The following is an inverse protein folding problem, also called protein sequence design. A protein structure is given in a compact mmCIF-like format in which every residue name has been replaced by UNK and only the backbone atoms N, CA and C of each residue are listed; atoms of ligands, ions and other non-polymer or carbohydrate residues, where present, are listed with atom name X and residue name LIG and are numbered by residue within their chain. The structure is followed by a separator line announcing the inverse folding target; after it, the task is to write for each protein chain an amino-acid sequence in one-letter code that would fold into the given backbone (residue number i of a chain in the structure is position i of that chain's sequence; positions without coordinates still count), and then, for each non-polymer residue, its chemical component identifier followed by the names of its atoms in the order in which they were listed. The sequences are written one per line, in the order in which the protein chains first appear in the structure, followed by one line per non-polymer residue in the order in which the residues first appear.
data_IF_097777570029
#
_entry.id   IF_097777570029
#
_cell.length_a   1.000
_cell.length_b   1.000
_cell.length_c   1.000
_cell.angle_alpha   90.00
_cell.angle_beta   90.00
_cell.angle_gamma   90.00
#
_symmetry.space_group_name_H-M   'P 1'
#
loop_
_entity.id
_entity.type
_entity.pdbx_description
1 polymer ?
#
# COMPACT_ATOMS: atom_id res chain seq x y z
N UNK A 1 98.28 26.73 -0.93
CA UNK A 1 97.33 26.90 0.43
C UNK A 1 96.69 26.20 1.07
N UNK A 2 96.18 25.62 2.21
CA UNK A 2 95.46 24.52 3.35
C UNK A 2 94.24 25.41 3.26
N UNK A 3 92.74 24.57 3.04
CA UNK A 3 92.34 23.71 4.12
C UNK A 3 91.13 22.82 3.39
N UNK A 4 91.14 21.72 4.13
CA UNK A 4 90.06 20.20 3.57
C UNK A 4 88.76 20.80 4.44
N UNK A 5 87.71 20.10 3.62
CA UNK A 5 86.66 19.31 5.13
C UNK A 5 85.55 18.80 3.79
N UNK A 6 84.78 18.02 3.73
CA UNK A 6 85.00 16.66 4.59
C UNK A 6 83.74 15.87 3.69
N UNK A 7 83.35 14.71 3.76
CA UNK A 7 82.69 14.18 3.00
C UNK A 7 81.68 14.04 4.39
N UNK A 8 80.41 14.24 3.39
CA UNK A 8 79.35 13.25 3.96
C UNK A 8 78.03 12.96 2.66
N UNK A 9 77.75 11.99 2.33
CA UNK A 9 77.27 10.98 1.44
C UNK A 9 75.82 10.95 2.48
N UNK A 10 74.84 11.62 1.77
CA UNK A 10 73.28 11.61 1.99
C UNK A 10 72.83 10.75 1.13
N UNK A 11 72.22 10.20 0.68
CA UNK A 11 71.29 8.96 0.52
C UNK A 11 70.00 10.06 0.27
N UNK A 12 68.81 10.52 -1.01
CA UNK A 12 67.61 10.82 -0.89
C UNK A 12 66.40 10.04 0.03
N UNK A 13 66.22 11.32 1.43
CA UNK A 13 64.87 10.63 2.30
C UNK A 13 64.00 10.08 0.92
N UNK A 14 63.97 8.83 1.67
CA UNK A 14 62.00 8.03 1.94
C UNK A 14 61.04 8.41 1.16
N UNK A 15 61.16 8.72 -0.16
CA UNK A 15 59.81 7.57 -0.99
C UNK A 15 59.00 6.52 0.16
N UNK A 16 58.49 7.12 0.88
CA UNK A 16 57.56 5.82 1.47
C UNK A 16 56.56 5.97 0.66
N UNK A 17 56.17 5.58 -0.19
CA UNK A 17 55.05 4.90 -0.80
C UNK A 17 54.03 3.95 -0.03
N UNK A 18 53.66 4.52 0.88
CA UNK A 18 52.85 3.43 1.96
C UNK A 18 51.61 3.71 2.64
N UNK A 19 50.52 3.14 1.52
CA UNK A 19 49.58 2.77 2.08
C UNK A 19 48.15 4.00 2.30
N UNK A 20 47.55 4.25 1.48
CA UNK A 20 45.90 4.50 1.76
C UNK A 20 45.00 4.16 2.53
N UNK A 21 45.22 4.61 3.92
CA UNK A 21 44.88 4.06 5.30
C UNK A 21 43.27 3.99 5.75
N UNK A 22 43.17 4.66 4.83
CA UNK A 22 41.14 5.42 5.33
C UNK A 22 39.83 5.10 4.39
N UNK A 23 40.26 3.73 3.97
CA UNK A 23 38.72 3.32 2.78
C UNK A 23 38.15 2.29 3.84
N UNK A 24 36.86 3.07 4.07
CA UNK A 24 35.65 1.80 5.11
C UNK A 24 35.66 1.06 4.02
N UNK A 25 35.39 -0.45 4.70
CA UNK A 25 35.57 -1.78 4.45
C UNK A 25 34.61 -2.21 4.78
N UNK A 26 32.70 -3.00 4.50
CA UNK A 26 32.43 -3.23 5.64
C UNK A 26 31.90 -4.46 3.94
N UNK A 27 31.38 -5.80 4.76
CA UNK A 27 31.16 -6.55 4.41
C UNK A 27 29.64 -7.17 4.57
N UNK A 28 28.81 -7.49 3.42
CA UNK A 28 27.20 -7.60 3.67
C UNK A 28 27.09 -8.81 3.23
N UNK A 29 26.60 -9.84 4.12
CA UNK A 29 26.24 -11.64 4.24
C UNK A 29 25.66 -11.96 3.17
N UNK A 30 24.47 -10.81 2.53
CA UNK A 30 23.44 -11.54 1.68
C UNK A 30 23.09 -9.45 0.86
N UNK A 31 24.02 -10.02 -0.49
CA UNK A 31 23.29 -9.04 -1.53
C UNK A 31 22.15 -9.36 -1.78
N UNK A 32 21.36 -10.10 -2.12
CA UNK A 32 20.11 -10.92 -2.16
C UNK A 32 19.01 -11.34 -1.39
N UNK A 33 18.05 -10.14 -1.44
CA UNK A 33 16.97 -11.01 -0.45
C UNK A 33 15.43 -11.48 -1.53
N UNK A 34 15.03 -12.64 -1.25
CA UNK A 34 13.97 -12.94 -1.89
C UNK A 34 12.65 -12.74 -1.19
N UNK A 35 11.75 -12.34 -1.23
CA UNK A 35 10.82 -12.68 -0.59
C UNK A 35 9.27 -13.57 -1.12
N UNK A 36 9.16 -14.73 -0.74
CA UNK A 36 8.61 -15.76 -1.66
C UNK A 36 7.23 -15.80 -0.66
N UNK A 37 5.76 -15.39 -1.35
CA UNK A 37 4.59 -15.60 -0.89
C UNK A 37 4.41 -14.38 -0.12
N UNK A 38 4.35 -13.42 -0.78
CA UNK A 38 3.82 -11.92 -0.29
C UNK A 38 2.20 -11.52 -0.42
N UNK A 39 1.28 -11.83 0.24
CA UNK A 39 0.20 -11.49 0.21
C UNK A 39 -0.16 -9.73 0.48
N UNK A 40 -1.54 -9.41 0.22
CA UNK A 40 -2.52 -7.93 0.35
C UNK A 40 -1.41 -7.87 2.16
N UNK A 41 -1.37 -6.67 2.47
CA UNK A 41 -1.78 -6.01 4.16
C UNK A 41 -1.31 -7.20 5.19
N UNK A 42 -0.09 -8.22 4.74
CA UNK A 42 0.54 -8.99 4.94
C UNK A 42 2.26 -9.12 5.60
N UNK A 43 2.65 -8.50 6.73
CA UNK A 43 3.98 -8.09 6.68
C UNK A 43 5.05 -9.26 6.79
N UNK A 44 6.25 -9.49 5.80
CA UNK A 44 6.83 -10.15 5.76
C UNK A 44 8.46 -9.70 5.98
N UNK A 45 9.23 -10.19 6.89
CA UNK A 45 10.43 -9.62 7.27
C UNK A 45 11.62 -10.70 7.03
N UNK A 46 12.84 -9.84 6.60
CA UNK A 46 13.94 -10.45 6.20
C UNK A 46 14.89 -9.85 6.76
N UNK A 47 16.45 -10.73 6.95
CA UNK A 47 17.20 -9.43 7.76
C UNK A 47 18.58 -10.22 6.83
N UNK A 48 19.50 -8.89 6.70
CA UNK A 48 21.11 -9.37 6.50
C UNK A 48 22.06 -8.40 7.53
N UNK A 49 23.13 -9.14 7.42
CA UNK A 49 24.08 -8.44 8.24
C UNK A 49 25.39 -7.45 7.70
N UNK A 50 25.31 -6.23 8.03
CA UNK A 50 27.10 -5.48 7.82
C UNK A 50 27.98 -5.78 9.00
N UNK A 51 28.84 -6.18 8.19
CA UNK A 51 30.03 -6.39 8.97
C UNK A 51 31.02 -4.97 9.20
N UNK A 52 31.64 -4.63 10.01
CA UNK A 52 33.16 -4.04 9.72
C UNK A 52 34.12 -4.41 9.51
N UNK A 53 34.75 -4.58 8.85
CA UNK A 53 35.85 -4.91 8.39
C UNK A 53 37.38 -4.30 8.79
N UNK A 54 37.24 -3.11 8.38
CA UNK A 54 38.21 -1.94 8.28
C UNK A 54 38.54 -1.80 9.88
N UNK A 55 39.72 -1.61 9.93
CA UNK A 55 40.38 -1.09 11.40
C UNK A 55 39.70 0.34 11.64
N UNK A 56 38.74 1.05 11.19
CA UNK A 56 38.57 2.55 11.37
C UNK A 56 37.07 2.16 11.81
N UNK A 57 36.25 2.88 12.38
CA UNK A 57 35.05 3.35 12.68
C UNK A 57 34.28 3.77 11.23
N UNK A 58 33.54 3.04 11.22
CA UNK A 58 32.52 2.88 9.67
C UNK A 58 31.39 3.36 10.35
N UNK A 59 30.81 4.56 9.80
CA UNK A 59 29.16 5.14 9.61
C UNK A 59 28.60 4.65 8.05
N UNK A 60 27.35 3.92 8.29
CA UNK A 60 26.70 3.60 7.13
C UNK A 60 25.30 4.34 6.88
N UNK A 61 24.70 3.92 6.19
CA UNK A 61 23.54 4.74 5.66
C UNK A 61 22.73 4.02 4.25
N UNK A 62 21.41 4.23 4.07
CA UNK A 62 20.92 3.85 2.70
C UNK A 62 20.52 4.84 2.00
N UNK A 63 21.12 5.61 0.85
CA UNK A 63 21.01 6.70 0.04
C UNK A 63 19.68 6.69 -0.26
N UNK A 64 18.96 7.25 -0.74
CA UNK A 64 18.18 7.73 -1.71
C UNK A 64 18.43 7.51 -3.34
N UNK A 65 17.20 6.92 -4.13
CA UNK A 65 17.96 6.63 -5.19
C UNK A 65 17.49 8.35 -5.95
N UNK A 66 18.66 8.58 -7.22
CA UNK A 66 18.31 9.90 -7.56
C UNK A 66 17.21 10.48 -8.33
N UNK A 67 16.29 9.09 -9.11
CA UNK A 67 15.02 9.44 -9.62
C UNK A 67 13.96 10.04 -8.68
N UNK A 68 13.78 8.97 -7.73
CA UNK A 68 12.30 9.32 -6.59
C UNK A 68 12.86 10.15 -5.52
N UNK A 69 14.08 10.14 -4.98
CA UNK A 69 14.41 11.33 -3.66
C UNK A 69 14.07 9.66 -2.62
N UNK A 70 13.52 8.55 -2.81
CA UNK A 70 13.53 7.69 -1.87
C UNK A 70 14.41 6.77 -1.31
N UNK A 71 14.58 6.12 -0.44
CA UNK A 71 16.17 4.97 -0.13
C UNK A 71 15.21 3.74 -0.85
N UNK A 72 13.93 3.56 -1.02
CA UNK A 72 13.00 2.11 -1.12
C UNK A 72 11.48 2.72 -1.97
N UNK A 73 11.31 1.70 -3.29
CA UNK A 73 9.88 1.54 -3.10
C UNK A 73 8.92 1.97 -1.74
N UNK A 74 7.66 1.79 -1.90
CA UNK A 74 6.36 2.13 -0.99
C UNK A 74 6.30 0.92 0.10
N UNK A 75 6.41 -0.11 -0.66
CA UNK A 75 6.00 -1.45 -0.03
C UNK A 75 7.44 -1.97 0.82
N UNK A 76 8.43 -1.14 0.68
CA UNK A 76 9.93 -1.44 0.92
C UNK A 76 10.24 -0.70 2.56
N UNK A 77 10.63 -1.30 3.73
CA UNK A 77 11.41 -0.66 4.58
C UNK A 77 12.49 -1.46 5.32
N UNK A 78 13.41 -0.26 5.73
CA UNK A 78 14.81 -1.25 6.17
C UNK A 78 14.91 -0.37 7.80
N UNK A 79 15.60 -0.98 8.84
CA UNK A 79 16.06 -0.49 10.15
C UNK A 79 16.98 -1.50 10.68
N UNK A 80 18.56 -0.82 11.22
CA UNK A 80 18.16 0.41 11.36
C UNK A 80 18.21 1.48 9.51
N UNK A 81 18.39 2.25 9.48
CA UNK A 81 18.54 3.27 8.25
C UNK A 81 20.14 3.49 7.93
N UNK A 82 20.65 3.71 9.80
CA UNK A 82 21.99 3.93 9.55
C UNK A 82 22.35 3.29 11.27
N UNK A 83 23.31 3.67 10.60
CA UNK A 83 24.59 3.03 11.97
C UNK A 83 26.08 3.11 12.24
N UNK A 84 26.65 2.81 13.12
CA UNK A 84 27.72 3.44 13.66
C UNK A 84 28.46 1.68 13.99
N UNK A 85 29.82 1.38 13.54
CA UNK A 85 30.48 -0.07 13.73
C UNK A 85 31.64 0.22 13.71
N UNK A 86 32.27 -0.23 15.15
CA UNK A 86 33.69 -0.35 15.29
C UNK A 86 34.05 -1.63 14.57
N UNK A 87 35.77 -1.86 14.48
CA UNK A 87 36.32 -3.18 14.03
C UNK A 87 35.78 -4.23 14.72
N UNK A 88 35.38 -5.33 13.72
CA UNK A 88 34.79 -6.56 13.73
C UNK A 88 33.06 -6.29 14.63
N UNK A 89 32.65 -4.82 14.66
CA UNK A 89 31.35 -5.15 15.05
C UNK A 89 30.26 -5.18 14.26
N UNK A 90 29.43 -6.04 14.10
CA UNK A 90 28.20 -6.19 13.16
C UNK A 90 26.78 -5.27 13.32
N UNK A 91 26.28 -5.17 12.09
CA UNK A 91 24.92 -5.16 12.72
C UNK A 91 23.94 -5.69 11.88
N UNK A 92 22.91 -6.34 12.10
CA UNK A 92 21.66 -6.60 11.48
C UNK A 92 20.79 -5.99 11.02
N UNK A 93 20.31 -6.06 9.72
CA UNK A 93 19.40 -4.81 9.12
C UNK A 93 17.88 -5.56 8.92
N UNK A 94 17.04 -4.89 9.35
CA UNK A 94 15.91 -6.00 8.91
C UNK A 94 15.23 -5.20 7.62
N UNK A 95 14.56 -5.72 6.91
CA UNK A 95 13.87 -5.61 5.68
C UNK A 95 12.53 -6.39 5.89
N UNK A 96 11.81 -5.10 5.95
CA UNK A 96 9.81 -5.37 6.11
C UNK A 96 9.31 -5.06 4.68
N UNK A 97 8.76 -6.36 4.03
CA UNK A 97 7.99 -6.04 3.37
C UNK A 97 6.25 -6.02 3.52
N UNK A 98 5.58 -4.99 2.89
CA UNK A 98 4.08 -4.49 3.31
C UNK A 98 3.42 -4.11 2.13
N UNK A 99 2.64 -4.96 1.11
CA UNK A 99 2.04 -4.76 -0.17
C UNK A 99 0.81 -3.73 0.81
N UNK A 100 0.04 -2.83 1.00
CA UNK A 100 -0.60 -1.72 1.64
C UNK A 100 -1.88 -1.92 0.34
N UNK A 101 -2.92 -0.56 0.95
CA UNK A 101 -3.98 -0.45 -0.41
C UNK A 101 -3.05 0.62 -1.47
N UNK A 102 -2.22 1.14 -0.88
CA UNK A 102 -1.80 2.15 -1.85
C UNK A 102 -0.63 1.36 -2.45
N UNK A 103 -0.36 0.51 -2.45
CA UNK A 103 0.71 -0.34 -3.47
C UNK A 103 -0.40 -0.91 -4.44
N UNK A 104 -1.14 -1.91 -4.00
CA UNK A 104 -1.70 -2.96 -4.54
C UNK A 104 -2.51 -2.99 -6.17
N UNK A 105 -3.30 -1.78 -5.91
CA UNK A 105 -3.16 -1.52 -7.59
C UNK A 105 -2.07 -1.60 -8.55
N UNK A 106 -1.52 -1.40 -8.09
CA UNK A 106 0.11 -0.99 -9.43
C UNK A 106 0.68 -2.48 -8.85
N UNK A 107 0.74 -3.75 -8.44
CA UNK A 107 0.66 -4.90 -8.76
C UNK A 107 -0.43 -5.82 -9.53
N UNK A 108 -1.40 -5.63 -9.19
CA UNK A 108 -2.71 -6.28 -9.94
C UNK A 108 -2.69 -5.40 -11.21
N UNK A 109 -2.03 -4.14 -11.63
CA UNK A 109 -2.30 -3.58 -12.96
C UNK A 109 -1.15 -3.77 -13.56
N UNK A 110 -0.12 -4.45 -12.80
CA UNK A 110 1.23 -4.89 -13.72
C UNK A 110 2.35 -3.64 -13.46
N UNK A 111 1.88 -2.72 -13.05
CA UNK A 111 3.19 -1.33 -13.31
C UNK A 111 4.05 -1.71 -12.05
N UNK A 112 3.85 -2.52 -10.80
CA UNK A 112 5.13 -2.67 -9.90
C UNK A 112 5.52 -4.45 -10.24
N UNK A 113 6.76 -4.56 -10.44
CA UNK A 113 7.11 -6.44 -11.00
C UNK A 113 7.95 -6.55 -9.51
N UNK A 114 7.07 -6.07 -8.60
CA UNK A 114 8.24 -6.13 -6.95
C UNK A 114 9.70 -6.67 -6.98
N UNK A 115 9.88 -5.46 -7.50
CA UNK A 115 11.69 -5.32 -7.52
C UNK A 115 12.14 -3.57 -7.59
N UNK A 116 12.87 -4.18 -6.30
CA UNK A 116 13.90 -2.68 -5.99
C UNK A 116 15.70 -2.95 -5.83
N UNK A 117 16.65 -1.84 -5.56
CA UNK A 117 17.67 -1.77 -5.26
C UNK A 117 17.90 -1.13 -3.91
N UNK A 118 18.69 -1.54 -2.96
CA UNK A 118 18.64 -0.86 -1.86
C UNK A 118 20.15 -0.20 -1.89
N UNK A 119 20.77 1.27 -1.80
CA UNK A 119 22.28 1.00 -1.80
C UNK A 119 22.81 1.58 -0.31
N UNK A 120 23.09 0.87 -0.21
CA UNK A 120 24.11 1.23 1.21
C UNK A 120 25.30 1.67 1.15
N UNK A 121 25.57 3.00 1.98
CA UNK A 121 26.41 3.26 1.68
C UNK A 121 27.54 3.58 3.02
N UNK A 122 28.98 2.99 2.86
CA UNK A 122 29.73 3.19 4.04
C UNK A 122 30.33 4.66 3.45
N UNK A 123 30.18 5.43 5.33
CA UNK A 123 30.71 6.91 4.53
C UNK A 123 32.72 6.30 4.46
N UNK A 124 33.10 7.55 2.93
CA UNK A 124 34.42 7.09 2.67
C UNK A 124 34.66 5.66 2.41
N UNK A 125 33.66 4.76 1.81
CA UNK A 125 33.43 3.67 1.31
C UNK A 125 32.92 3.53 0.04
N UNK A 126 32.56 2.23 -0.67
CA UNK A 126 32.34 2.38 -1.57
C UNK A 126 30.79 1.93 -1.73
N UNK A 127 29.47 2.55 -2.31
CA UNK A 127 28.15 1.59 -2.53
C UNK A 127 27.80 0.13 -2.39
N UNK A 128 27.05 -0.28 -1.88
CA UNK A 128 26.76 -2.00 -2.02
C UNK A 128 24.98 -1.79 -2.47
N UNK A 129 25.26 -2.52 -3.22
CA UNK A 129 23.94 -2.99 -3.90
C UNK A 129 23.24 -4.17 -3.12
N UNK A 130 22.01 -4.31 -2.88
CA UNK A 130 21.13 -5.34 -2.29
C UNK A 130 19.87 -5.42 -3.28
N UNK A 131 19.56 -6.07 -4.07
CA UNK A 131 18.63 -6.10 -4.75
C UNK A 131 17.48 -7.25 -3.86
N UNK A 132 16.40 -6.51 -4.22
CA UNK A 132 15.20 -7.27 -3.17
C UNK A 132 13.85 -7.47 -4.43
N UNK A 133 13.58 -9.15 -4.29
CA UNK A 133 12.29 -9.49 -5.09
C UNK A 133 11.39 -10.27 -4.45
N UNK A 134 10.12 -9.64 -4.70
CA UNK A 134 9.08 -10.08 -3.89
C UNK A 134 7.74 -10.91 -4.79
N UNK A 135 7.50 -12.27 -4.39
CA UNK A 135 6.77 -12.66 -5.67
C UNK A 135 5.06 -12.24 -4.85
N UNK A 136 4.69 -11.47 -5.38
CA UNK A 136 3.10 -10.88 -4.37
C UNK A 136 2.27 -12.27 -5.42
N UNK A 137 0.99 -12.64 -4.49
CA UNK A 137 -0.12 -13.34 -4.58
C UNK A 137 -0.94 -12.00 -4.94
N UNK A 138 -1.42 -12.31 -5.78
CA UNK A 138 -2.58 -11.45 -6.06
C UNK A 138 -3.77 -11.77 -5.46
N UNK A 139 -4.73 -10.38 -4.81
CA UNK A 139 -5.74 -10.84 -4.29
C UNK A 139 -6.80 -9.66 -4.96
N UNK A 140 -8.04 -9.28 -4.49
CA UNK A 140 -9.11 -8.54 -4.98
C UNK A 140 -8.81 -7.39 -4.48
N UNK A 141 -8.37 -7.36 -2.95
CA UNK A 141 -7.59 -5.82 -3.39
C UNK A 141 -7.00 -5.75 -3.82
N UNK A 142 -6.65 -3.71 -4.28
CA UNK A 142 -5.91 -3.32 -5.57
C UNK A 142 -6.48 -3.88 -6.57
N UNK A 143 -8.03 -4.48 -7.07
CA UNK A 143 -8.39 -4.81 -8.51
C UNK A 143 -9.75 -3.32 -9.06
N UNK A 144 -9.59 -3.26 -10.35
CA UNK A 144 -10.91 -2.45 -10.73
C UNK A 144 -12.02 -2.79 -9.87
N UNK A 145 -13.07 -2.25 -10.10
CA UNK A 145 -14.73 -2.62 -9.91
C UNK A 145 -15.12 -3.37 -11.31
N UNK A 146 -14.49 -2.65 -12.59
CA UNK A 146 -14.70 -3.45 -13.23
C UNK A 146 -14.60 -4.72 -14.14
N UNK A 147 -13.19 -5.20 -13.41
CA UNK A 147 -12.50 -6.52 -13.47
C UNK A 147 -13.40 -7.55 -12.77
N UNK A 148 -13.71 -7.11 -11.18
CA UNK A 148 -14.17 -7.99 -10.29
C UNK A 148 -15.40 -8.38 -10.27
N UNK A 149 -16.38 -7.25 -11.32
CA UNK A 149 -17.79 -8.44 -11.40
C UNK A 149 -17.92 -8.51 -12.41
N UNK A 150 -16.39 -9.07 -13.51
CA UNK A 150 -16.12 -9.49 -14.71
C UNK A 150 -15.95 -11.28 -14.87
N UNK A 151 -15.56 -11.59 -13.94
CA UNK A 151 -14.96 -13.22 -13.77
C UNK A 151 -15.78 -13.37 -12.25
N UNK A 152 -15.65 -15.03 -12.69
CA UNK A 152 -16.06 -16.00 -11.44
C UNK A 152 -15.11 -16.93 -11.02
N UNK A 153 -13.87 -16.77 -11.44
CA UNK A 153 -12.76 -17.18 -11.11
C UNK A 153 -12.62 -16.70 -9.59
N UNK A 154 -11.98 -17.30 -8.67
CA UNK A 154 -11.67 -16.41 -7.77
C UNK A 154 -9.77 -15.86 -7.77
N UNK A 155 -9.94 -14.95 -7.59
CA UNK A 155 -8.15 -13.97 -7.61
C UNK A 155 -7.07 -15.16 -7.79
N UNK A 156 -7.11 -15.56 -6.16
CA UNK A 156 -6.23 -16.45 -5.72
C UNK A 156 -5.70 -17.30 -6.39
N UNK A 157 -6.49 -17.61 -7.62
CA UNK A 157 -6.70 -19.30 -8.35
C UNK A 157 -6.08 -18.60 -9.66
N UNK A 158 -6.06 -17.29 -9.68
CA UNK A 158 -5.86 -16.56 -11.46
C UNK A 158 -4.70 -16.66 -11.38
N UNK A 159 -4.01 -16.43 -12.82
CA UNK A 159 -2.19 -16.46 -12.80
C UNK A 159 -1.94 -15.32 -13.03
N UNK A 160 -1.08 -14.61 -13.29
CA UNK A 160 -0.70 -13.15 -13.50
C UNK A 160 -1.50 -12.66 -14.88
N UNK A 161 -0.56 -13.44 -15.43
CA UNK A 161 -0.81 -12.84 -17.30
C UNK A 161 -2.82 -12.79 -17.32
N UNK A 162 -3.33 -13.83 -16.80
CA UNK A 162 -4.92 -13.51 -16.56
C UNK A 162 -5.51 -12.50 -15.81
N UNK A 163 -4.80 -12.32 -15.19
CA UNK A 163 -5.61 -11.00 -14.10
C UNK A 163 -5.03 -9.38 -14.64
N UNK A 164 -3.39 -9.17 -15.21
CA UNK A 164 -3.44 -8.48 -15.87
C UNK A 164 -3.57 -7.77 -17.22
N UNK A 165 -4.32 -9.29 -17.77
CA UNK A 165 -5.12 -8.86 -18.80
C UNK A 165 -6.54 -8.22 -18.50
N UNK A 166 -7.22 -9.02 -17.61
CA UNK A 166 -8.52 -8.68 -17.28
C UNK A 166 -8.39 -7.49 -16.91
N UNK A 167 -7.67 -6.63 -16.07
CA UNK A 167 -6.71 -5.65 -15.64
C UNK A 167 -6.78 -4.02 -16.83
N UNK A 168 -6.46 -4.66 -17.80
CA UNK A 168 -6.07 -3.68 -19.30
C UNK A 168 -7.54 -3.64 -19.76
N UNK A 169 -7.95 -4.55 -20.01
CA UNK A 169 -9.26 -4.88 -21.19
C UNK A 169 -10.11 -5.85 -20.09
N UNK A 170 -10.98 -4.67 -19.26
CA UNK A 170 -11.89 -5.68 -18.37
C UNK A 170 -13.04 -6.53 -19.36
N UNK A 171 -13.63 -5.90 -20.68
CA UNK A 171 -14.87 -6.33 -21.17
C UNK A 171 -13.91 -7.38 -22.23
N UNK A 172 -13.09 -7.20 -22.84
CA UNK A 172 -12.57 -8.28 -23.90
C UNK A 172 -12.10 -9.10 -23.25
N UNK A 173 -11.75 -9.04 -21.30
CA UNK A 173 -11.19 -10.43 -21.20
C UNK A 173 -11.91 -10.91 -20.45
N UNK A 174 -13.19 -10.19 -19.91
CA UNK A 174 -14.41 -11.27 -19.13
C UNK A 174 -14.41 -12.44 -18.99
N UNK A 175 -14.76 -13.39 -18.21
CA UNK A 175 -15.52 -14.48 -18.25
C UNK A 175 -16.87 -14.81 -18.31
N UNK A 176 -17.54 -13.25 -17.75
CA UNK A 176 -19.02 -13.59 -17.95
C UNK A 176 -19.57 -12.36 -19.26
N UNK A 177 -20.70 -12.85 -19.57
CA UNK A 177 -21.08 -12.31 -20.87
C UNK A 177 -21.67 -10.95 -19.95
N UNK A 178 -22.51 -11.28 -18.65
CA UNK A 178 -23.22 -10.26 -18.08
C UNK A 178 -22.61 -10.15 -16.64
N UNK A 179 -21.93 -9.09 -16.43
CA UNK A 179 -21.20 -8.54 -15.48
C UNK A 179 -22.48 -8.66 -14.15
N UNK A 180 -21.51 -8.75 -13.06
CA UNK A 180 -22.54 -8.81 -11.99
C UNK A 180 -22.87 -7.28 -11.59
N UNK A 181 -24.02 -6.83 -10.93
CA UNK A 181 -23.91 -5.06 -10.41
C UNK A 181 -23.07 -4.78 -9.72
N UNK A 182 -22.83 -5.87 -8.79
CA UNK A 182 -21.52 -5.40 -7.88
C UNK A 182 -20.49 -6.12 -7.50
N UNK A 183 -19.43 -5.95 -6.88
CA UNK A 183 -18.65 -6.74 -6.39
C UNK A 183 -19.26 -8.01 -5.35
N UNK A 184 -18.45 -9.19 -5.80
CA UNK A 184 -19.23 -10.34 -4.74
C UNK A 184 -18.55 -10.51 -3.41
N UNK A 185 -17.19 -9.83 -3.56
CA UNK A 185 -16.35 -9.77 -2.42
C UNK A 185 -16.69 -8.68 -1.46
N UNK A 186 -17.50 -7.60 -2.35
CA UNK A 186 -18.12 -5.89 -1.40
C UNK A 186 -19.60 -6.77 -0.90
N UNK A 187 -20.31 -7.45 -1.58
CA UNK A 187 -21.32 -8.45 -1.04
C UNK A 187 -20.95 -9.45 0.24
N UNK A 188 -20.07 -10.01 0.26
CA UNK A 188 -19.54 -10.69 1.21
C UNK A 188 -19.43 -10.10 2.33
N UNK A 189 -18.35 -9.14 2.26
CA UNK A 189 -18.26 -8.34 3.07
C UNK A 189 -19.56 -8.05 3.97
N UNK A 190 -20.06 -6.82 3.36
CA UNK A 190 -21.72 -6.33 3.55
C UNK A 190 -22.82 -7.47 4.36
N UNK A 191 -22.67 -8.47 4.01
CA UNK A 191 -23.37 -9.58 4.28
C UNK A 191 -23.07 -9.99 5.54
N UNK A 192 -21.61 -10.41 5.45
CA UNK A 192 -21.52 -10.56 7.03
C UNK A 192 -21.14 -9.76 7.64
N UNK A 193 -21.53 -8.57 7.62
CA UNK A 193 -21.52 -7.52 8.70
C UNK A 193 -23.13 -7.32 8.92
N UNK A 194 -24.26 -7.40 8.41
CA UNK A 194 -25.54 -7.37 8.72
C UNK A 194 -25.63 -8.62 9.73
N UNK A 195 -25.13 -10.05 9.30
CA UNK A 195 -25.35 -10.90 9.97
C UNK A 195 -24.67 -11.16 11.29
N UNK A 196 -23.55 -10.42 11.75
CA UNK A 196 -23.12 -10.50 12.90
C UNK A 196 -22.99 -8.88 13.73
N UNK A 197 -23.55 -8.03 12.94
CA UNK A 197 -24.38 -6.86 13.72
C UNK A 197 -23.90 -5.60 13.24
N UNK A 198 -24.25 -4.55 13.00
CA UNK A 198 -24.17 -3.84 12.19
C UNK A 198 -24.42 -2.50 13.57
N UNK A 199 -25.56 -2.96 14.52
CA UNK A 199 -25.87 -2.33 16.00
C UNK A 199 -24.78 -2.51 16.99
N UNK A 200 -23.52 -3.16 16.83
CA UNK A 200 -22.11 -3.32 17.79
C UNK A 200 -21.63 -1.58 17.63
N UNK A 201 -21.41 -1.12 18.98
CA UNK A 201 -20.24 0.19 19.34
C UNK A 201 -18.98 -0.41 18.90
N UNK A 202 -18.39 0.96 17.80
CA UNK A 202 -17.07 1.02 17.73
C UNK A 202 -17.06 0.71 16.03
N UNK A 203 -17.86 -0.01 15.47
CA UNK A 203 -17.80 -0.36 14.00
C UNK A 203 -17.39 0.55 13.54
N UNK A 204 -16.69 0.15 12.55
CA UNK A 204 -15.71 1.37 11.93
C UNK A 204 -14.98 2.12 12.16
N UNK A 205 -14.89 2.17 13.82
CA UNK A 205 -14.03 3.04 14.20
C UNK A 205 -13.30 2.38 15.48
N UNK A 206 -13.11 1.11 15.98
CA UNK A 206 -12.18 0.52 16.61
C UNK A 206 -11.38 -0.61 15.34
N UNK A 207 -9.87 -0.87 15.38
CA UNK A 207 -9.36 -1.47 14.79
C UNK A 207 -9.70 -3.01 15.07
N UNK A 208 -9.76 -4.02 13.70
CA UNK A 208 -9.95 -5.19 13.59
C UNK A 208 -8.49 -6.41 13.97
N UNK A 209 -8.83 -7.40 14.17
CA UNK A 209 -7.46 -8.11 14.67
C UNK A 209 -6.50 -8.16 13.39
N UNK A 210 -5.43 -8.14 13.76
CA UNK A 210 -4.50 -8.35 12.33
C UNK A 210 -4.65 -9.89 11.89
N UNK A 211 -4.90 -10.90 12.41
CA UNK A 211 -4.63 -12.21 11.61
C UNK A 211 -6.45 -12.47 11.16
N UNK A 212 -7.51 -11.89 12.01
CA UNK A 212 -8.70 -11.98 11.08
C UNK A 212 -8.57 -10.95 9.46
N UNK A 213 -8.00 -9.90 9.43
CA UNK A 213 -7.71 -9.08 8.25
C UNK A 213 -6.87 -9.87 7.17
N UNK A 214 -6.32 -10.76 7.66
CA UNK A 214 -5.24 -11.99 6.48
C UNK A 214 -6.80 -13.09 6.17
N UNK A 215 -6.82 -13.47 7.43
CA UNK A 215 -8.09 -15.05 7.00
C UNK A 215 -9.18 -14.27 6.12
N UNK A 216 -10.08 -13.08 6.34
CA UNK A 216 -10.63 -12.17 5.12
C UNK A 216 -10.43 -12.15 4.60
N UNK A 217 -8.96 -11.57 4.15
CA UNK A 217 -8.17 -11.90 2.75
C UNK A 217 -8.59 -12.82 2.07
N UNK A 218 -7.80 -13.68 2.53
CA UNK A 218 -8.04 -15.24 1.72
C UNK A 218 -9.17 -15.64 1.70
N UNK A 219 -10.40 -15.48 2.29
CA UNK A 219 -11.42 -15.53 1.89
C UNK A 219 -11.88 -14.61 1.01
N UNK A 220 -11.71 -13.68 0.48
CA UNK A 220 -12.57 -12.74 -0.13
C UNK A 220 -11.52 -13.66 -1.83
N UNK A 221 -10.08 -13.49 -1.75
CA UNK A 221 -9.72 -14.01 -2.85
C UNK A 221 -10.04 -15.67 -3.16
N UNK A 222 -10.57 -16.42 -2.30
CA UNK A 222 -10.80 -17.75 -2.81
C UNK A 222 -12.77 -17.65 -2.99
N UNK A 223 -12.96 -16.21 -3.12
CA UNK A 223 -14.71 -16.39 -2.69
C UNK A 223 -15.58 -17.11 -1.73
N UNK A 224 -14.85 -17.60 -0.82
CA UNK A 224 -15.38 -17.72 0.60
C UNK A 224 -17.05 -17.42 0.40
N UNK A 225 -17.91 -18.26 0.73
CA UNK A 225 -19.23 -17.74 1.28
C UNK A 225 -18.67 -17.11 2.73
N UNK A 226 -19.23 -15.69 3.26
CA UNK A 226 -19.68 -14.92 4.06
C UNK A 226 -20.11 -15.72 5.55
N UNK A 227 -20.65 -17.03 5.43
CA UNK A 227 -20.93 -17.94 6.81
C UNK A 227 -20.32 -18.95 6.79
N UNK A 228 -18.45 -18.85 6.36
CA UNK A 228 -17.34 -19.30 6.81
C UNK A 228 -16.23 -18.74 7.23
N UNK A 229 -16.75 -16.89 7.20
CA UNK A 229 -16.25 -15.96 7.59
C UNK A 229 -15.89 -15.94 8.99
N UNK A 230 -15.26 -16.41 9.85
CA UNK A 230 -15.19 -16.70 11.42
C UNK A 230 -14.27 -15.68 12.37
N UNK A 231 -14.70 -13.92 11.59
CA UNK A 231 -14.12 -12.76 12.17
C UNK A 231 -14.63 -12.19 13.11
N UNK A 232 -13.95 -11.22 13.54
CA UNK A 232 -14.97 -9.93 14.68
C UNK A 232 -15.62 -9.15 13.52
N UNK A 233 -16.71 -8.71 13.64
CA UNK A 233 -17.54 -7.07 12.97
C UNK A 233 -16.43 -6.26 12.69
N UNK A 234 -15.46 -6.37 13.64
CA UNK A 234 -14.61 -5.12 13.40
C UNK A 234 -13.55 -5.18 12.78
N UNK A 235 -13.35 -6.80 12.53
CA UNK A 235 -12.38 -6.91 11.52
C UNK A 235 -13.03 -6.70 10.02
N UNK A 236 -14.32 -7.37 9.72
CA UNK A 236 -15.18 -7.18 8.77
C UNK A 236 -15.25 -6.01 8.84
N UNK A 237 -15.19 -4.98 9.27
CA UNK A 237 -15.66 -3.69 8.68
C UNK A 237 -14.51 -2.86 8.30
N UNK A 238 -13.48 -3.24 8.95
CA UNK A 238 -11.77 -2.86 8.06
C UNK A 238 -12.01 -3.08 7.02
N UNK A 239 -11.59 -4.69 6.88
CA UNK A 239 -11.38 -4.93 5.29
C UNK A 239 -12.39 -4.33 4.42
N UNK A 240 -13.89 -4.00 4.61
CA UNK A 240 -14.34 -2.79 3.64
C UNK A 240 -13.89 -1.71 3.65
N UNK A 241 -13.12 -1.14 4.47
CA UNK A 241 -12.56 -0.14 4.52
C UNK A 241 -11.32 0.01 3.74
N UNK A 242 -10.51 -1.08 3.88
CA UNK A 242 -9.20 -1.35 3.04
C UNK A 242 -9.88 -1.86 1.75
N UNK A 243 -10.72 -2.51 1.36
CA UNK A 243 -11.23 -3.11 0.32
C UNK A 243 -11.22 -1.65 -0.54
N UNK A 244 -12.26 -0.92 -0.21
CA UNK A 244 -12.65 -0.05 -0.72
C UNK A 244 -11.35 0.83 -1.35
N UNK A 245 -10.41 1.44 0.04
CA UNK A 245 -9.05 2.27 -0.03
C UNK A 245 -8.24 1.82 -1.45
N UNK A 246 -8.01 0.39 -1.47
CA UNK A 246 -7.33 -0.51 -2.51
C UNK A 246 -7.57 -0.98 -3.53
N UNK A 247 -9.08 -0.15 -3.87
CA UNK A 247 -9.56 -0.22 -5.75
C UNK A 247 -8.71 0.78 -5.92
N UNK A 248 -8.57 -0.23 -6.95
CA UNK A 248 -7.82 0.89 -8.74
C UNK A 248 -8.19 2.32 -8.72
N UNK A 249 -9.17 2.30 -9.12
CA UNK A 249 -10.62 3.62 -8.93
C UNK A 249 -11.38 3.82 -8.15
N UNK A 250 -11.31 4.82 -7.29
CA UNK A 250 -12.24 4.68 -6.12
C UNK A 250 -14.00 4.78 -6.51
N UNK A 251 -14.96 4.46 -6.25
CA UNK A 251 -16.26 4.25 -6.44
C UNK A 251 -16.44 5.34 -7.03
N UNK A 252 -16.21 7.15 -6.67
CA UNK A 252 -16.67 7.43 -7.43
C UNK A 252 -15.07 8.04 -8.21
N UNK A 253 -15.21 8.10 -9.25
CA UNK A 253 -13.79 8.12 -10.14
C UNK A 253 -13.21 9.31 -10.10
N UNK A 254 -11.87 9.12 -9.99
CA UNK A 254 -10.78 10.72 -9.45
C UNK A 254 -11.42 11.45 -10.40
N UNK A 255 -11.45 11.33 -11.65
CA UNK A 255 -12.02 12.20 -12.95
C UNK A 255 -13.21 13.32 -12.48
N UNK A 256 -14.27 12.68 -11.52
CA UNK A 256 -15.31 13.44 -10.97
C UNK A 256 -15.06 13.77 -9.50
N UNK A 257 -13.93 13.42 -8.79
CA UNK A 257 -13.37 14.34 -7.83
C UNK A 257 -14.23 15.66 -7.62
N UNK A 258 -14.15 16.46 -8.01
CA UNK A 258 -14.19 18.05 -7.92
C UNK A 258 -15.50 18.05 -8.48
N UNK A 259 -16.04 17.66 -9.31
CA UNK A 259 -17.45 17.54 -9.64
C UNK A 259 -18.27 17.06 -8.60
N UNK A 260 -18.06 16.00 -7.85
CA UNK A 260 -18.87 15.69 -6.86
C UNK A 260 -18.49 16.67 -5.81
N UNK A 261 -17.70 17.33 -5.18
CA UNK A 261 -17.45 17.97 -4.30
C UNK A 261 -18.60 19.43 -4.46
N UNK A 262 -17.84 19.68 -5.57
CA UNK A 262 -18.78 21.01 -5.67
C UNK A 262 -20.05 21.02 -5.94
N UNK A 263 -20.78 19.82 -6.25
CA UNK A 263 -22.39 19.16 -6.56
C UNK A 263 -23.29 19.24 -4.88
N UNK A 264 -22.09 19.10 -4.20
CA UNK A 264 -22.78 18.83 -2.86
C UNK A 264 -23.41 19.99 -2.05
N UNK A 265 -23.44 21.06 -2.26
CA UNK A 265 -24.57 21.85 -2.33
C UNK A 265 -26.25 21.75 -2.75
N UNK A 266 -26.39 20.58 -4.06
CA UNK A 266 -27.30 20.42 -4.09
C UNK A 266 -27.74 19.03 -4.56
N UNK A 267 -28.78 18.35 -3.91
CA UNK A 267 -28.78 16.75 -4.25
C UNK A 267 -28.80 16.68 -6.03
N UNK A 268 -29.86 17.54 -6.54
CA UNK A 268 -30.24 17.25 -7.78
C UNK A 268 -28.81 17.28 -8.81
N UNK A 269 -27.80 17.99 -8.38
CA UNK A 269 -26.60 18.36 -8.89
C UNK A 269 -25.92 17.21 -9.10
N UNK A 270 -25.68 16.58 -7.34
CA UNK A 270 -24.64 15.45 -7.32
C UNK A 270 -25.48 14.42 -8.17
N UNK A 271 -26.92 14.45 -7.84
CA UNK A 271 -27.16 12.83 -8.37
C UNK A 271 -26.98 12.93 -10.02
N UNK A 272 -27.27 14.21 -10.74
CA UNK A 272 -26.47 14.01 -12.24
C UNK A 272 -25.16 13.70 -12.21
N UNK A 273 -24.10 14.13 -11.06
CA UNK A 273 -22.85 13.60 -11.01
C UNK A 273 -22.84 11.96 -10.98
N UNK A 274 -23.85 11.23 -10.72
CA UNK A 274 -23.96 9.89 -10.36
C UNK A 274 -23.75 9.03 -11.52
N UNK A 275 -24.84 9.80 -12.33
CA UNK A 275 -25.75 9.28 -13.80
C UNK A 275 -24.27 9.61 -14.61
N UNK A 276 -23.38 10.40 -14.68
CA UNK A 276 -22.52 10.40 -15.41
C UNK A 276 -21.43 9.17 -15.11
N UNK A 277 -21.12 8.91 -13.87
CA UNK A 277 -19.85 7.95 -13.83
C UNK A 277 -20.36 6.61 -14.63
N UNK A 278 -19.30 5.81 -15.02
CA UNK A 278 -19.62 4.13 -15.39
C UNK A 278 -20.84 3.39 -14.20
N UNK A 279 -21.60 2.54 -15.12
CA UNK A 279 -22.88 1.96 -14.51
C UNK A 279 -21.81 0.89 -13.08
N UNK A 280 -20.74 0.21 -13.41
CA UNK A 280 -20.63 -0.60 -12.19
C UNK A 280 -20.03 0.29 -10.89
N UNK A 281 -19.83 1.47 -11.17
CA UNK A 281 -19.54 2.24 -10.04
C UNK A 281 -20.64 3.14 -9.13
N UNK A 282 -21.62 3.20 -10.35
CA UNK A 282 -22.62 3.84 -9.63
C UNK A 282 -23.66 3.02 -8.74
N UNK A 283 -23.81 1.70 -9.26
CA UNK A 283 -24.53 0.43 -8.63
C UNK A 283 -23.50 -0.10 -7.40
N UNK A 284 -22.44 0.25 -7.51
CA UNK A 284 -21.22 0.43 -6.46
C UNK A 284 -21.64 1.14 -5.05
N UNK A 285 -21.77 2.35 -5.69
CA UNK A 285 -22.22 3.62 -5.24
C UNK A 285 -23.66 3.67 -4.04
N UNK A 286 -24.60 3.67 -4.99
CA UNK A 286 -25.68 3.12 -4.46
C UNK A 286 -25.94 2.06 -3.39
N UNK A 287 -25.09 0.71 -3.82
CA UNK A 287 -24.87 -0.45 -2.77
C UNK A 287 -24.42 -0.16 -1.15
N UNK A 288 -23.46 0.70 -1.51
CA UNK A 288 -22.83 0.84 -0.22
C UNK A 288 -23.68 2.21 0.44
N UNK A 289 -24.03 3.01 -0.13
CA UNK A 289 -25.11 4.31 0.45
C UNK A 289 -26.39 3.78 1.07
N UNK A 290 -26.91 2.61 0.22
CA UNK A 290 -28.00 2.05 0.97
C UNK A 290 -28.01 1.15 2.66
N UNK A 291 -26.45 0.42 2.03
CA UNK A 291 -25.71 0.18 3.43
C UNK A 291 -25.65 0.76 4.71
N UNK A 292 -25.13 1.74 4.40
CA UNK A 292 -24.49 3.13 5.41
C UNK A 292 -26.14 3.53 6.07
N UNK A 293 -27.00 4.01 5.14
CA UNK A 293 -28.13 4.48 5.72
C UNK A 293 -28.94 3.51 6.63
N UNK A 294 -28.91 2.31 6.42
CA UNK A 294 -29.03 0.77 7.32
C UNK A 294 -28.09 1.10 8.69
N UNK A 295 -26.92 1.22 8.93
CA UNK A 295 -26.20 1.57 9.75
C UNK A 295 -26.80 2.42 10.42
N UNK A 296 -26.42 3.82 9.87
CA UNK A 296 -27.17 5.34 10.31
C UNK A 296 -28.23 4.75 11.16
N UNK A 297 -29.51 4.65 11.00
CA UNK A 297 -30.74 3.84 11.90
C UNK A 297 -30.15 3.21 12.75
N UNK A 298 -28.77 3.09 13.09
CA UNK A 298 -29.45 1.92 14.59
C UNK A 298 -28.22 3.00 15.62
N UNK A 299 -27.55 4.09 14.63
CA UNK A 299 -27.31 5.52 15.63
C UNK A 299 -27.23 5.65 17.05
N UNK A 300 -28.49 4.76 17.43
CA UNK A 300 -28.33 5.04 19.24
C UNK A 300 -27.58 3.59 19.62
N UNK A 301 -27.16 2.70 18.90
CA UNK A 301 -26.74 1.78 19.41
C UNK A 301 -25.56 1.43 19.10
N UNK A 302 -25.08 1.57 17.44
CA UNK A 302 -23.49 1.67 17.18
C UNK A 302 -22.97 3.38 17.32
N UNK A 303 -23.18 3.88 17.64
CA UNK A 303 -22.89 5.17 17.58
C UNK A 303 -22.49 5.87 16.49
N UNK A 304 -22.43 5.73 15.30
CA UNK A 304 -22.38 5.85 14.01
C UNK A 304 -23.88 6.76 13.12
N UNK A 305 -23.51 7.88 13.81
CA UNK A 305 -24.06 8.71 12.88
C UNK A 305 -24.23 9.71 11.38
N UNK A 306 -24.65 9.82 10.40
CA UNK A 306 -24.58 9.92 9.17
C UNK A 306 -23.22 10.73 8.88
N UNK A 307 -22.84 11.91 9.48
CA UNK A 307 -21.40 12.70 9.38
C UNK A 307 -20.59 11.91 9.81
N UNK A 308 -20.46 10.78 10.81
CA UNK A 308 -19.32 10.12 11.73
C UNK A 308 -19.11 8.81 9.87
N UNK A 309 -20.43 8.65 9.56
CA UNK A 309 -20.25 7.60 8.40
C UNK A 309 -19.87 8.06 7.27
N UNK A 310 -20.13 9.29 7.14
CA UNK A 310 -19.60 10.78 5.82
C UNK A 310 -18.29 10.44 5.94
N UNK A 311 -17.49 10.64 6.84
CA UNK A 311 -16.37 11.22 6.81
C UNK A 311 -15.50 9.97 7.18
N UNK A 312 -15.92 8.91 7.51
CA UNK A 312 -15.22 7.46 7.29
C UNK A 312 -15.17 7.21 5.96
N UNK A 313 -16.49 7.28 5.30
CA UNK A 313 -16.62 6.96 4.00
C UNK A 313 -16.51 7.24 3.10
N UNK A 314 -16.35 8.61 2.85
CA UNK A 314 -15.85 9.70 1.48
C UNK A 314 -14.22 9.51 1.81
N UNK A 315 -13.52 9.33 3.20
CA UNK A 315 -12.12 9.23 2.67
C UNK A 315 -11.83 8.14 1.44
N UNK A 316 -12.43 7.11 1.55
CA UNK A 316 -12.55 5.21 1.07
C UNK A 316 -12.65 5.99 -0.75
N UNK A 317 -14.19 6.41 -0.24
CA UNK A 317 -14.93 6.04 -1.57
C UNK A 317 -14.78 7.55 -2.78
N UNK A 318 -13.89 8.38 -2.19
CA UNK A 318 -13.91 9.89 -2.99
C UNK A 318 -12.52 9.78 -3.04
N UNK A 319 -11.72 9.82 -3.94
CA UNK A 319 -9.82 9.29 -3.27
C UNK A 319 -9.61 11.04 -3.74
N UNK A 320 -8.83 11.75 -3.55
CA UNK A 320 -8.23 12.47 -4.75
C UNK A 320 -6.96 11.85 -5.34
N UNK A 321 -6.59 12.38 -6.18
CA UNK A 321 -5.58 12.45 -7.05
C UNK A 321 -3.98 12.65 -5.95
N UNK A 322 -3.42 11.74 -6.56
CA UNK A 322 -1.68 11.74 -5.54
C UNK A 322 -1.16 13.26 -5.71
N UNK A 323 -1.48 14.29 -6.32
CA UNK A 323 -1.15 15.66 -6.58
C UNK A 323 -2.52 16.84 -6.08
N UNK A 324 -3.04 16.15 -5.43
CA UNK A 324 -4.16 16.89 -4.67
C UNK A 324 -3.59 16.87 -3.36
N UNK A 325 -3.45 18.37 -2.85
CA UNK A 325 -3.46 18.98 -1.66
C UNK A 325 -4.54 19.06 -1.13
N UNK A 326 -4.65 18.13 0.16
CA UNK A 326 -6.07 17.81 0.85
C UNK A 326 -5.60 19.10 2.26
N UNK A 327 -6.99 19.99 1.96
CA UNK A 327 -7.74 21.68 2.75
C UNK A 327 -9.06 20.49 3.32
N UNK A 328 -9.04 21.85 4.45
CA UNK A 328 -10.18 21.73 5.03
C UNK A 328 -11.92 21.46 4.52
N UNK A 329 -11.52 22.32 3.38
CA UNK A 329 -12.52 22.74 2.45
C UNK A 329 -13.18 21.33 1.94
N UNK A 330 -11.97 20.48 1.23
CA UNK A 330 -12.16 19.69 0.13
C UNK A 330 -12.73 18.37 1.30
N UNK A 331 -12.05 18.21 2.06
CA UNK A 331 -12.37 17.06 3.34
C UNK A 331 -14.13 17.37 3.51
N UNK A 332 -14.55 18.50 3.99
CA UNK A 332 -15.84 19.16 4.30
C UNK A 332 -16.93 18.92 2.86
N UNK A 333 -15.92 19.46 1.92
CA UNK A 333 -16.99 19.01 0.32
C UNK A 333 -17.02 17.37 0.11
N UNK A 334 -15.80 16.45 0.92
CA UNK A 334 -16.70 15.30 0.30
C UNK A 334 -17.02 14.55 1.30
N UNK A 335 -17.20 15.48 2.70
CA UNK A 335 -18.50 14.22 3.45
C UNK A 335 -19.47 14.90 3.28
N UNK A 336 -19.89 16.18 3.15
CA UNK A 336 -21.08 17.06 2.55
C UNK A 336 -21.68 16.16 1.46
N UNK A 337 -20.97 15.76 0.27
CA UNK A 337 -21.08 15.03 -1.00
C UNK A 337 -22.03 13.72 -0.33
N UNK A 338 -21.33 13.00 0.44
CA UNK A 338 -21.69 11.73 0.90
C UNK A 338 -23.16 11.60 1.77
N UNK A 339 -22.85 12.51 2.35
CA UNK A 339 -24.32 12.81 3.57
C UNK A 339 -25.37 13.33 2.80
N UNK A 340 -25.47 13.46 1.72
CA UNK A 340 -26.69 13.76 0.82
C UNK A 340 -27.08 12.59 0.72
N UNK A 341 -26.69 11.42 0.33
CA UNK A 341 -27.26 10.39 -0.07
C UNK A 341 -27.37 9.32 0.66
N UNK A 342 -26.51 9.08 1.97
CA UNK A 342 -26.80 8.22 3.17
C UNK A 342 -28.08 8.86 3.95
N UNK A 343 -28.64 10.40 3.74
CA UNK A 343 -30.09 10.84 4.32
C UNK A 343 -31.07 10.56 3.45
N UNK A 344 -30.70 10.29 2.31
CA UNK A 344 -32.02 9.82 1.17
C UNK A 344 -31.55 9.08 -0.29
N UNK A 345 -31.13 7.74 0.62
CA UNK A 345 -30.59 6.57 -0.55
C UNK A 345 -31.61 6.44 -1.80
N UNK A 346 -32.61 6.36 -2.10
CA UNK A 346 -33.74 5.86 -2.82
C UNK A 346 -33.94 6.74 -3.91
N UNK A 347 -33.48 7.92 -4.38
CA UNK A 347 -33.92 8.64 -5.00
C UNK A 347 -32.36 9.09 -5.66
N UNK A 348 -31.31 7.92 -5.86
CA UNK A 348 -30.30 8.24 -6.48
C UNK A 348 -30.03 7.88 -8.31
#
# INVERSE_FOLDING_TARGET
MKQANSQTTGIPHDVRQGISQDVAHVIVDQLYLHFSDVHFYERVTRSFTVTNVSNNIVKFYFKPHPKSGRYARRWLKVEPLCGVLKKGEMCEINVEVLVDSLCAPSFNGGIDEGRDVLILHPRKGKDIYISIDIDYRYSCFGSSLEALVRHKTPIGRMNKQKLLALEQDPQKHAELMVPFEIPTELWILIDCMLRKGIDVEGLFVKDGCLMDIESIRDALDFKTPDTQIEASPFSVAQCLLLFLKALREPVIPSAFFFKAIESATSYAQAKKILQDIPKVHQDTFIYLVAFLHEVAKLSRYNGLNIDLLAAIFSSVMLRPSQDTQMTSAIEEGRCAFLSLFISDPFDV
#
